data_IF_842767670701
#
_entry.id   IF_842767670701
#
_cell.length_a   1.000
_cell.length_b   1.000
_cell.length_c   1.000
_cell.angle_alpha   90.00
_cell.angle_beta   90.00
_cell.angle_gamma   90.00
#
_symmetry.space_group_name_H-M   'P 1'
#
loop_
_entity.id
_entity.type
_entity.pdbx_description
1 polymer ?
#
# COMPACT_ATOMS: atom_id res chain seq x y z
N UNK A 1 17.47 -18.56 10.69
CA UNK A 1 15.92 -19.00 10.60
C UNK A 1 16.08 -19.51 9.79
N UNK A 2 14.80 -20.25 9.22
CA UNK A 2 14.46 -21.25 8.71
C UNK A 2 13.25 -20.43 7.46
N UNK A 3 13.61 -20.89 6.50
CA UNK A 3 12.93 -20.28 5.03
C UNK A 3 11.57 -20.65 5.18
N UNK A 4 10.53 -18.79 4.78
CA UNK A 4 9.30 -19.39 5.08
C UNK A 4 8.71 -19.95 4.28
N UNK A 5 8.85 -20.32 3.10
CA UNK A 5 8.66 -20.68 2.27
C UNK A 5 8.64 -22.30 2.19
N UNK A 6 9.81 -22.66 2.15
CA UNK A 6 10.09 -24.05 1.84
C UNK A 6 10.42 -25.00 3.15
N UNK A 7 10.52 -24.22 4.10
CA UNK A 7 10.38 -24.47 5.84
C UNK A 7 11.47 -25.72 5.91
N UNK A 8 12.53 -25.91 5.14
CA UNK A 8 13.54 -26.69 5.45
C UNK A 8 15.12 -26.49 5.29
N UNK A 9 15.35 -25.10 4.20
CA UNK A 9 16.60 -24.25 4.44
C UNK A 9 16.66 -23.24 5.28
N UNK A 10 17.59 -23.31 5.58
CA UNK A 10 18.33 -21.69 6.26
C UNK A 10 17.83 -20.40 4.87
N UNK A 11 17.37 -19.47 5.89
CA UNK A 11 16.64 -18.55 5.20
C UNK A 11 18.25 -17.56 5.66
N UNK A 12 18.76 -17.50 4.00
CA UNK A 12 20.00 -17.02 3.72
C UNK A 12 20.21 -15.56 2.53
N UNK A 13 19.19 -15.27 2.26
CA UNK A 13 18.81 -13.94 1.00
C UNK A 13 18.26 -12.84 1.87
N UNK A 14 19.43 -11.76 1.34
CA UNK A 14 18.73 -10.38 1.76
C UNK A 14 18.11 -9.20 1.01
N UNK A 15 17.53 -8.49 1.00
CA UNK A 15 16.71 -7.61 0.03
C UNK A 15 15.85 -8.05 -0.62
N UNK A 16 15.01 -9.35 0.35
CA UNK A 16 14.09 -10.15 -0.77
C UNK A 16 12.67 -9.05 -1.11
N UNK A 17 12.41 -8.50 -1.96
CA UNK A 17 11.27 -7.64 -2.10
C UNK A 17 10.16 -8.62 -2.10
N UNK A 18 9.21 -8.36 -1.02
CA UNK A 18 7.83 -8.84 -1.00
C UNK A 18 6.63 -8.75 -1.79
N UNK A 19 6.61 -7.32 -2.20
CA UNK A 19 5.97 -7.09 -3.39
C UNK A 19 6.65 -6.99 -4.79
N UNK A 20 6.58 -7.43 -6.06
CA UNK A 20 6.98 -7.22 -7.28
C UNK A 20 7.58 -5.91 -7.43
N UNK A 21 9.16 -5.52 -7.45
CA UNK A 21 9.51 -4.22 -7.61
C UNK A 21 9.43 -4.30 -8.88
N UNK A 22 9.28 -4.77 -10.22
CA UNK A 22 9.42 -3.99 -11.17
C UNK A 22 7.91 -3.67 -11.28
N UNK A 23 6.79 -3.97 -10.40
CA UNK A 23 5.53 -2.58 -11.06
C UNK A 23 5.39 -1.97 -9.65
N UNK A 24 5.81 -2.20 -8.50
CA UNK A 24 6.11 -0.70 -7.07
C UNK A 24 7.35 0.47 -7.08
N UNK A 25 8.52 0.15 -8.16
CA UNK A 25 9.36 1.13 -8.03
C UNK A 25 9.05 2.33 -9.11
N UNK A 26 8.39 2.05 -9.91
CA UNK A 26 7.68 3.59 -10.52
C UNK A 26 7.08 4.23 -9.43
N UNK A 27 6.28 4.15 -8.64
CA UNK A 27 5.61 4.19 -7.89
C UNK A 27 6.56 5.18 -6.60
N UNK A 28 7.93 4.47 -6.30
CA UNK A 28 8.35 4.28 -5.38
C UNK A 28 9.69 5.23 -5.75
N UNK A 29 9.69 6.15 -6.72
CA UNK A 29 10.72 7.26 -7.38
C UNK A 29 9.96 8.03 -7.89
N UNK A 30 10.90 9.44 -7.57
CA UNK A 30 10.24 10.81 -7.53
C UNK A 30 9.95 11.40 -8.65
N UNK A 31 10.34 10.61 -10.11
CA UNK A 31 10.29 11.04 -11.34
C UNK A 31 9.62 9.53 -12.18
N UNK A 32 9.18 8.99 -11.32
CA UNK A 32 8.97 7.08 -12.05
C UNK A 32 9.69 6.92 -12.78
N UNK A 33 11.27 7.16 -12.69
CA UNK A 33 12.14 6.68 -13.60
C UNK A 33 12.70 5.37 -13.38
N UNK A 34 12.97 4.06 -14.15
CA UNK A 34 13.72 3.12 -13.63
C UNK A 34 14.98 3.14 -13.13
N UNK A 35 15.94 4.63 -13.11
CA UNK A 35 16.86 4.55 -12.37
C UNK A 35 16.41 4.58 -10.71
N UNK A 36 17.00 3.98 -9.72
CA UNK A 36 17.42 3.69 -8.90
C UNK A 36 17.35 5.49 -7.98
N UNK A 37 17.24 6.54 -8.14
CA UNK A 37 16.90 7.43 -7.11
C UNK A 37 15.66 8.01 -6.56
N UNK A 38 15.20 8.05 -5.69
CA UNK A 38 14.78 9.01 -4.42
C UNK A 38 13.01 8.82 -4.92
N UNK A 39 11.61 8.65 -4.22
CA UNK A 39 11.02 8.83 -4.25
C UNK A 39 10.34 8.23 -3.20
N UNK A 40 8.76 8.86 -2.96
CA UNK A 40 7.80 8.81 -1.90
C UNK A 40 6.88 7.33 -1.87
N UNK A 41 6.83 6.86 -1.19
CA UNK A 41 5.80 6.25 -0.70
C UNK A 41 5.24 6.14 0.53
N UNK A 42 3.80 5.97 0.82
CA UNK A 42 2.76 6.28 2.14
C UNK A 42 2.33 4.80 2.27
N UNK A 43 3.06 4.49 3.09
CA UNK A 43 2.55 3.28 3.88
C UNK A 43 0.44 3.74 4.74
N UNK A 44 0.14 2.76 4.48
CA UNK A 44 -1.23 2.87 4.44
C UNK A 44 -1.72 1.86 5.85
N UNK A 45 -0.77 2.11 6.77
CA UNK A 45 -0.95 1.60 8.00
C UNK A 45 -1.91 2.23 8.89
N UNK A 46 -2.65 1.50 9.37
CA UNK A 46 -4.31 1.83 10.58
C UNK A 46 -3.35 2.46 12.10
N UNK A 47 -1.65 2.26 12.16
CA UNK A 47 -1.21 2.35 13.47
C UNK A 47 -1.14 3.17 13.38
N UNK A 48 -0.49 4.81 12.78
CA UNK A 48 -0.21 5.75 12.90
C UNK A 48 -1.63 6.52 11.93
N UNK A 49 -1.65 7.68 12.43
CA UNK A 49 -2.13 8.98 11.91
C UNK A 49 -1.49 9.85 11.50
N UNK A 50 -0.43 9.40 11.22
CA UNK A 50 0.90 9.96 10.63
C UNK A 50 1.39 9.28 9.31
N UNK A 51 1.90 10.12 8.35
CA UNK A 51 2.74 9.36 6.97
C UNK A 51 4.21 9.25 7.28
N UNK A 52 4.07 7.53 8.03
CA UNK A 52 5.45 6.92 7.73
C UNK A 52 6.43 7.18 6.35
N UNK A 53 7.05 8.35 5.87
CA UNK A 53 8.28 8.46 4.70
C UNK A 53 8.93 7.62 4.78
N UNK A 54 8.91 6.76 3.89
CA UNK A 54 10.19 5.28 3.79
C UNK A 54 10.69 5.89 2.53
N UNK A 55 12.04 6.93 2.74
CA UNK A 55 12.36 7.37 1.48
C UNK A 55 13.64 5.94 0.84
N UNK A 56 14.07 6.40 -0.79
CA UNK A 56 14.64 5.37 -1.03
C UNK A 56 16.41 5.59 -0.52
N UNK A 57 17.03 4.39 -0.57
CA UNK A 57 18.62 4.81 -0.78
C UNK A 57 19.00 5.59 -1.55
N UNK A 58 19.47 6.77 -1.35
CA UNK A 58 20.11 8.03 -2.67
C UNK A 58 19.48 9.13 -2.47
N UNK A 59 18.09 8.98 -1.80
CA UNK A 59 17.41 10.57 -1.42
C UNK A 59 18.65 11.90 -0.30
N UNK A 60 18.65 12.76 -1.26
CA UNK A 60 19.95 13.75 -0.54
C UNK A 60 19.17 14.03 0.23
N UNK A 61 19.74 14.36 1.73
CA UNK A 61 18.98 15.27 3.08
C UNK A 61 18.45 16.42 2.38
N UNK A 62 19.17 17.41 1.35
CA UNK A 62 18.44 18.35 1.18
C UNK A 62 16.84 18.48 0.34
N UNK A 63 17.07 17.11 -0.22
CA UNK A 63 15.53 16.86 -0.95
C UNK A 63 14.37 16.18 -0.19
N UNK A 64 15.17 15.34 0.90
CA UNK A 64 14.21 14.88 2.17
C UNK A 64 13.47 16.22 2.81
N UNK A 65 14.38 17.28 2.78
CA UNK A 65 13.98 18.32 3.97
C UNK A 65 13.16 18.88 3.06
N UNK A 66 13.49 19.34 1.79
CA UNK A 66 12.40 20.18 0.73
C UNK A 66 11.04 19.71 0.38
N UNK A 67 10.85 18.21 0.39
CA UNK A 67 9.84 17.38 0.21
C UNK A 67 8.65 17.22 1.70
N UNK A 68 10.00 17.38 2.97
CA UNK A 68 9.22 17.41 4.36
C UNK A 68 8.76 18.47 4.84
N UNK A 69 9.35 20.11 4.25
CA UNK A 69 9.13 21.14 4.83
C UNK A 69 9.91 21.33 5.84
N UNK A 70 10.66 20.55 6.40
CA UNK A 70 11.23 20.58 7.97
C UNK A 70 12.87 20.11 7.77
N UNK A 71 13.50 19.53 8.32
CA UNK A 71 14.41 18.85 8.91
C UNK A 71 14.25 17.38 9.34
N UNK A 72 14.73 16.81 8.47
CA UNK A 72 14.87 15.40 8.91
C UNK A 72 15.18 14.86 10.03
N UNK A 73 14.49 14.05 11.00
CA UNK A 73 15.29 13.19 12.28
C UNK A 73 15.97 12.26 11.68
N UNK A 74 17.06 11.75 12.87
CA UNK A 74 18.31 11.01 12.69
C UNK A 74 17.41 9.42 11.98
N UNK A 75 16.35 9.33 13.18
CA UNK A 75 15.61 8.24 12.84
C UNK A 75 14.63 7.97 11.59
N UNK A 76 14.30 9.22 10.69
CA UNK A 76 13.69 9.34 9.70
C UNK A 76 14.70 8.93 8.20
N UNK A 77 16.39 9.34 9.29
CA UNK A 77 17.15 9.11 7.73
C UNK A 77 17.89 7.47 8.39
N UNK A 78 17.62 7.19 8.77
CA UNK A 78 17.99 5.76 9.31
C UNK A 78 16.74 4.58 8.92
N UNK A 79 15.75 4.82 9.01
CA UNK A 79 14.51 4.05 7.85
C UNK A 79 14.79 4.64 6.34
N UNK A 80 14.95 5.66 6.02
CA UNK A 80 15.73 5.90 4.63
C UNK A 80 16.23 5.42 4.21
N UNK A 81 17.09 4.15 4.64
CA UNK A 81 18.19 3.59 4.20
C UNK A 81 17.94 2.06 4.00
N UNK A 82 16.67 1.88 4.96
CA UNK A 82 15.73 0.81 4.41
C UNK A 82 15.05 0.24 3.37
N UNK A 83 15.48 -0.50 2.19
CA UNK A 83 14.73 -0.98 1.49
C UNK A 83 13.28 -1.12 1.44
N UNK A 84 12.59 -0.16 0.91
CA UNK A 84 11.22 -0.56 0.92
C UNK A 84 10.62 -1.67 0.65
N UNK A 85 9.49 -1.97 1.03
CA UNK A 85 8.65 -3.10 0.56
C UNK A 85 9.99 -4.65 0.56
N UNK A 86 10.56 -4.78 1.36
CA UNK A 86 12.06 -5.83 1.23
C UNK A 86 12.26 -6.48 2.82
N UNK A 87 12.41 -7.68 3.01
CA UNK A 87 12.79 -8.54 3.56
C UNK A 87 14.46 -9.07 4.14
N UNK A 88 15.21 -9.27 4.82
CA UNK A 88 16.34 -9.68 5.09
C UNK A 88 16.50 -11.12 5.89
N UNK A 89 16.53 -12.52 5.82
CA UNK A 89 16.90 -13.40 5.93
C UNK A 89 14.88 -14.31 6.38
N UNK A 90 14.19 -13.63 5.68
CA UNK A 90 13.19 -14.50 5.71
C UNK A 90 12.76 -15.90 4.88
N UNK A 91 13.50 -15.55 3.33
CA UNK A 91 13.71 -16.69 2.45
C UNK A 91 15.09 -17.13 2.23
N UNK A 92 15.38 -18.13 1.65
CA UNK A 92 16.63 -18.67 1.02
C UNK A 92 16.66 -18.49 -0.05
N UNK A 93 17.58 -18.68 -1.16
CA UNK A 93 17.98 -18.24 -2.38
C UNK A 93 17.02 -19.13 -3.60
N UNK A 94 17.14 -20.56 -3.07
CA UNK A 94 16.49 -21.15 -4.38
C UNK A 94 15.18 -20.89 -4.10
N UNK A 95 14.34 -20.47 -2.82
CA UNK A 95 13.02 -19.96 -3.03
C UNK A 95 12.77 -18.98 -3.76
N UNK A 96 13.33 -17.81 -3.63
CA UNK A 96 14.03 -16.94 -4.42
C UNK A 96 13.40 -16.77 -6.10
N UNK A 97 14.66 -17.77 -6.51
CA UNK A 97 14.61 -18.45 -7.87
C UNK A 97 12.74 -18.84 -8.31
N UNK A 98 12.23 -19.31 -6.85
CA UNK A 98 11.04 -19.73 -7.53
C UNK A 98 9.63 -18.19 -7.49
N UNK A 99 10.46 -17.41 -7.28
CA UNK A 99 9.62 -16.04 -6.88
C UNK A 99 9.78 -15.22 -8.89
N UNK A 100 11.28 -15.66 -8.80
CA UNK A 100 11.61 -14.96 -10.15
C UNK A 100 10.99 -16.16 -11.78
N UNK A 101 10.85 -17.08 -11.30
CA UNK A 101 9.76 -17.94 -12.39
C UNK A 101 8.68 -17.77 -12.28
N UNK A 102 7.82 -17.39 -11.41
CA UNK A 102 6.08 -16.33 -11.31
C UNK A 102 6.52 -15.45 -11.97
N UNK A 103 7.51 -14.60 -11.38
CA UNK A 103 6.79 -13.11 -11.76
C UNK A 103 7.29 -13.04 -13.16
N UNK A 104 8.62 -13.62 -13.69
CA UNK A 104 8.85 -13.04 -14.97
C UNK A 104 8.45 -13.14 -15.96
N UNK A 105 7.34 -14.05 -16.03
CA UNK A 105 6.26 -14.58 -17.08
C UNK A 105 5.08 -13.33 -17.02
N UNK A 106 4.47 -13.38 -16.23
CA UNK A 106 3.64 -12.00 -15.71
C UNK A 106 4.24 -10.66 -16.18
N UNK A 107 5.15 -10.43 -16.13
CA UNK A 107 5.96 -8.87 -16.50
C UNK A 107 6.49 -9.17 -17.91
N UNK A 108 6.58 -10.07 -18.36
CA UNK A 108 7.06 -10.20 -19.83
C UNK A 108 5.65 -10.07 -20.85
N UNK A 109 4.81 -10.73 -20.34
CA UNK A 109 3.72 -11.29 -21.31
C UNK A 109 2.06 -10.74 -20.87
N UNK A 110 2.16 -10.25 -19.30
CA UNK A 110 0.69 -9.77 -18.79
C UNK A 110 0.58 -8.29 -18.67
N UNK A 111 1.80 -8.16 -18.33
CA UNK A 111 2.03 -6.46 -18.08
C UNK A 111 1.92 -5.70 -19.08
N UNK A 112 2.44 -5.83 -20.10
CA UNK A 112 2.79 -4.85 -21.34
C UNK A 112 1.13 -4.77 -21.46
N UNK A 113 0.26 -5.25 -21.57
CA UNK A 113 -1.18 -5.32 -21.90
C UNK A 113 -2.09 -4.80 -21.19
N UNK A 114 -1.21 -3.48 -20.10
CA UNK A 114 -2.04 -2.72 -19.16
C UNK A 114 -1.17 -1.76 -19.63
N UNK A 115 0.60 -1.62 -19.77
CA UNK A 115 1.37 -0.47 -19.70
C UNK A 115 1.43 0.38 -20.71
N UNK A 116 1.46 -0.67 -22.12
CA UNK A 116 1.86 -0.19 -23.52
C UNK A 116 0.56 0.19 -24.12
N UNK A 117 -0.70 0.39 -23.43
CA UNK A 117 -1.76 0.20 -24.16
C UNK A 117 -2.23 1.07 -23.62
N UNK A 118 -3.34 2.20 -24.99
CA UNK A 118 -4.17 2.98 -24.23
C UNK A 118 -5.44 2.33 -24.25
N UNK A 119 -5.88 2.09 -22.83
CA UNK A 119 -7.44 1.75 -22.28
C UNK A 119 -8.26 2.23 -22.11
N UNK A 120 -8.32 2.98 -22.41
CA UNK A 120 -9.31 4.64 -22.76
C UNK A 120 -11.02 3.93 -23.35
N UNK A 121 -11.72 3.82 -22.84
CA UNK A 121 -12.90 3.41 -23.11
C UNK A 121 -12.90 1.83 -22.55
N UNK A 122 -11.64 1.21 -22.40
CA UNK A 122 -11.94 0.05 -21.65
C UNK A 122 -12.17 -0.39 -20.16
N UNK A 123 -13.46 -0.98 -19.72
CA UNK A 123 -13.50 -1.38 -18.27
C UNK A 123 -12.85 -2.33 -18.04
N UNK A 124 -12.80 -3.53 -19.20
CA UNK A 124 -12.03 -4.96 -18.38
C UNK A 124 -10.80 -5.36 -19.31
N UNK A 125 -10.22 -6.17 -18.97
CA UNK A 125 -9.36 -6.97 -20.15
C UNK A 125 -9.74 -8.44 -19.20
N UNK A 126 -10.00 -9.35 -20.23
CA UNK A 126 -10.09 -10.69 -19.99
C UNK A 126 -9.05 -11.28 -20.51
N UNK A 127 -8.12 -12.27 -19.17
CA UNK A 127 -6.85 -13.12 -19.40
C UNK A 127 -6.98 -14.24 -19.54
N UNK A 128 -6.80 -15.05 -21.07
CA UNK A 128 -6.76 -16.43 -21.03
C UNK A 128 -5.44 -17.12 -20.28
N UNK A 129 -4.72 -16.38 -20.19
CA UNK A 129 -3.22 -17.27 -19.06
C UNK A 129 -3.62 -17.15 -17.58
N UNK A 130 -4.74 -18.07 -17.20
CA UNK A 130 -5.09 -17.84 -15.88
C UNK A 130 -3.97 -18.83 -14.94
N UNK A 131 -3.13 -19.56 -15.19
CA UNK A 131 -2.31 -19.91 -14.31
C UNK A 131 -0.69 -18.72 -14.10
N UNK A 132 -0.40 -18.11 -15.23
CA UNK A 132 0.13 -16.64 -14.95
C UNK A 132 -0.23 -15.92 -14.24
N UNK A 133 -1.54 -15.57 -14.43
CA UNK A 133 -2.32 -14.73 -13.50
C UNK A 133 -2.42 -14.77 -12.03
N UNK A 134 -2.65 -16.13 -12.11
CA UNK A 134 -3.28 -16.20 -10.43
C UNK A 134 -2.14 -16.68 -10.24
N UNK A 135 -1.02 -17.38 -10.05
CA UNK A 135 0.29 -17.13 -9.52
C UNK A 135 0.74 -16.58 -9.03
N UNK A 136 0.77 -15.06 -10.33
CA UNK A 136 1.44 -13.76 -9.71
C UNK A 136 0.60 -13.13 -8.81
N UNK A 137 -0.39 -12.94 -8.41
CA UNK A 137 -1.06 -12.47 -7.44
C UNK A 137 -1.14 -13.03 -6.28
N UNK A 138 -1.49 -14.51 -6.61
CA UNK A 138 -1.02 -15.36 -4.81
C UNK A 138 0.04 -15.07 -4.46
N UNK A 139 1.09 -15.12 -5.28
CA UNK A 139 2.40 -14.55 -4.71
C UNK A 139 2.61 -13.38 -4.02
N UNK A 140 1.91 -12.42 -4.80
CA UNK A 140 1.79 -11.29 -3.57
C UNK A 140 0.80 -10.89 -2.84
N UNK A 141 0.09 -11.77 -2.35
CA UNK A 141 -0.60 -12.23 -1.29
C UNK A 141 0.11 -12.70 -0.51
N UNK A 142 0.65 -13.67 -0.53
CA UNK A 142 1.36 -14.88 0.27
C UNK A 142 2.12 -14.10 1.42
N UNK A 143 3.24 -13.46 0.05
CA UNK A 143 4.49 -12.98 0.76
C UNK A 143 4.37 -11.29 1.16
N UNK A 144 2.97 -10.93 1.12
CA UNK A 144 2.37 -9.76 1.98
C UNK A 144 1.95 -10.49 3.41
N UNK A 145 0.84 -11.46 3.21
CA UNK A 145 1.24 -12.25 4.57
C UNK A 145 2.19 -12.40 5.48
N UNK A 146 3.18 -13.55 5.06
CA UNK A 146 4.19 -13.23 5.74
C UNK A 146 4.84 -12.37 6.27
N UNK A 147 5.10 -10.73 5.46
CA UNK A 147 6.09 -9.70 5.84
C UNK A 147 5.82 -8.58 6.45
N UNK A 148 3.96 -8.55 6.54
CA UNK A 148 3.37 -7.86 6.47
C UNK A 148 2.51 -8.30 8.32
N UNK A 149 2.97 -7.92 9.49
CA UNK A 149 1.73 -8.31 10.59
C UNK A 149 0.59 -7.70 10.76
N UNK A 150 0.27 -6.40 9.94
CA UNK A 150 -1.03 -6.01 9.56
C UNK A 150 -1.76 -7.05 8.58
N UNK A 151 -1.27 -8.05 7.99
CA UNK A 151 -1.86 -8.38 6.86
C UNK A 151 -2.16 -10.08 7.19
N UNK A 152 -3.29 -10.09 7.62
CA UNK A 152 -3.81 -11.64 8.49
C UNK A 152 -4.37 -12.27 7.69
N UNK A 153 -4.00 -13.64 7.68
CA UNK A 153 -4.97 -14.76 6.56
C UNK A 153 -5.30 -15.91 7.66
N UNK A 154 -5.91 -16.95 7.34
CA UNK A 154 -5.68 -18.05 8.19
C UNK A 154 -4.59 -18.87 7.52
N UNK A 155 -4.35 -19.71 8.38
CA UNK A 155 -3.63 -20.67 8.99
C UNK A 155 -3.81 -21.68 7.22
N UNK A 156 -4.86 -22.06 7.54
CA UNK A 156 -4.99 -23.11 5.88
C UNK A 156 -5.19 -22.28 4.62
N UNK A 157 -5.54 -20.92 4.47
CA UNK A 157 -5.25 -19.75 3.15
C UNK A 157 -3.70 -19.64 3.06
N UNK A 158 -3.01 -20.04 4.18
CA UNK A 158 -1.70 -19.53 4.10
C UNK A 158 -0.86 -20.64 3.70
N UNK A 159 -1.17 -21.77 4.13
CA UNK A 159 -0.25 -23.16 3.90
C UNK A 159 -0.67 -23.80 2.33
N UNK A 160 -1.72 -23.62 1.93
CA UNK A 160 -2.62 -23.75 0.58
C UNK A 160 -1.68 -22.59 -0.54
N UNK A 161 -1.60 -21.49 0.02
CA UNK A 161 -0.68 -20.42 -0.92
C UNK A 161 0.66 -20.67 -0.96
N UNK A 162 1.28 -21.24 0.49
CA UNK A 162 2.10 -21.79 0.32
C UNK A 162 2.93 -22.90 -0.65
N UNK A 163 1.69 -23.72 -0.62
CA UNK A 163 2.30 -25.10 -1.45
C UNK A 163 1.78 -24.87 -2.97
N UNK A 164 0.72 -24.00 -3.03
CA UNK A 164 0.88 -23.81 -4.81
C UNK A 164 1.75 -22.71 -4.74
N UNK A 165 2.55 -21.66 -4.34
CA UNK A 165 3.73 -21.05 -4.88
C UNK A 165 5.14 -22.04 -5.20
N UNK A 166 5.48 -23.27 -3.63
CA UNK A 166 6.06 -23.91 -3.93
C UNK A 166 6.23 -25.17 -5.06
N UNK A 167 5.13 -25.37 -5.07
CA UNK A 167 4.91 -26.39 -6.65
C UNK A 167 4.31 -25.58 -7.81
N UNK A 168 4.79 -24.07 -8.15
CA UNK A 168 4.49 -23.33 -9.31
C UNK A 168 4.73 -24.04 -10.71
N UNK A 169 5.93 -24.43 -10.92
CA UNK A 169 6.42 -25.15 -12.13
C UNK A 169 5.35 -26.63 -12.00
N UNK A 170 5.35 -27.45 -11.16
CA UNK A 170 4.08 -28.29 -11.80
C UNK A 170 3.07 -28.39 -11.39
N UNK A 171 2.79 -27.35 -10.95
CA UNK A 171 0.85 -27.47 -10.90
C UNK A 171 -0.29 -27.21 -11.70
N UNK A 172 -0.91 -27.52 -12.23
CA UNK A 172 -1.63 -27.96 -13.42
C UNK A 172 -2.64 -26.31 -13.25
N UNK A 173 -3.22 -26.08 -14.05
CA UNK A 173 -4.16 -24.62 -13.39
C UNK A 173 -5.40 -25.52 -12.88
N UNK A 174 -5.57 -26.32 -13.18
CA UNK A 174 -7.11 -27.36 -12.52
C UNK A 174 -6.59 -27.32 -11.12
N UNK A 175 -5.48 -27.54 -10.91
CA UNK A 175 -5.18 -27.93 -9.20
C UNK A 175 -4.89 -26.66 -8.47
N UNK A 176 -4.77 -25.11 -9.03
CA UNK A 176 -4.39 -24.05 -8.41
C UNK A 176 -6.01 -23.97 -7.84
N UNK A 177 -5.43 -23.84 -6.20
CA UNK A 177 -6.54 -23.73 -5.16
C UNK A 177 -7.83 -22.33 -5.84
N UNK A 178 -8.36 -22.46 -5.50
CA UNK A 178 -9.65 -21.15 -6.20
C UNK A 178 -9.84 -20.43 -4.73
N UNK A 179 -9.53 -19.46 -4.91
CA UNK A 179 -9.79 -18.59 -3.92
C UNK A 179 -10.47 -17.19 -4.62
N UNK A 180 -11.44 -16.59 -4.17
CA UNK A 180 -12.33 -15.82 -4.51
C UNK A 180 -11.21 -14.04 -4.80
N UNK A 181 -10.99 -13.60 -6.20
CA UNK A 181 -10.28 -12.00 -6.07
C UNK A 181 -10.74 -11.24 -6.71
N UNK A 182 -10.41 -9.97 -6.58
CA UNK A 182 -10.81 -8.79 -7.30
C UNK A 182 -9.69 -7.81 -7.68
N UNK A 183 -9.19 -8.06 -8.88
CA UNK A 183 -7.82 -7.38 -9.78
C UNK A 183 -8.28 -5.81 -9.99
N UNK A 184 -8.08 -5.04 -9.80
CA UNK A 184 -8.28 -3.21 -10.36
C UNK A 184 -7.21 -2.42 -11.08
N UNK A 185 -6.85 -2.75 -12.28
CA UNK A 185 -5.87 -2.07 -12.55
C UNK A 185 -6.38 -0.26 -13.09
N UNK A 186 -5.29 0.34 -12.25
CA UNK A 186 -5.12 1.70 -12.19
C UNK A 186 -4.98 2.48 -13.51
N UNK A 187 -5.82 3.05 -14.30
CA UNK A 187 -4.68 3.53 -15.40
C UNK A 187 -4.58 4.71 -15.11
N UNK A 188 -2.85 4.61 -15.42
CA UNK A 188 -2.27 6.15 -14.99
C UNK A 188 -1.92 6.66 -16.51
N UNK A 189 -2.55 7.62 -16.73
CA UNK A 189 -2.23 8.45 -17.99
C UNK A 189 -0.98 9.81 -17.77
N UNK A 190 0.21 10.00 -18.05
CA UNK A 190 0.99 10.72 -18.06
C UNK A 190 2.55 10.31 -18.31
N UNK A 191 3.41 11.09 -17.53
CA UNK A 191 4.79 10.70 -17.93
C UNK A 191 5.21 9.33 -16.83
N UNK A 192 6.72 9.70 -16.64
CA UNK A 192 6.65 8.22 -15.35
C UNK A 192 6.05 8.76 -14.27
N UNK A 193 6.50 10.67 -13.87
CA UNK A 193 5.79 10.93 -12.78
C UNK A 193 4.29 10.75 -12.03
N UNK A 194 3.49 10.57 -13.14
CA UNK A 194 1.93 10.50 -13.10
C UNK A 194 1.83 8.98 -11.88
N UNK A 195 2.92 7.83 -12.26
CA UNK A 195 2.82 6.53 -11.59
C UNK A 195 3.11 6.71 -10.02
N UNK A 196 3.81 8.07 -8.90
CA UNK A 196 3.79 8.47 -8.01
C UNK A 196 2.84 8.62 -7.31
N UNK A 197 1.71 9.03 -7.83
CA UNK A 197 0.19 9.30 -6.84
C UNK A 197 -0.20 8.29 -6.64
N UNK A 198 0.39 6.89 -7.24
CA UNK A 198 -0.48 5.64 -6.78
C UNK A 198 0.28 5.21 -5.07
N UNK A 199 -0.60 4.40 -5.05
CA UNK A 199 -0.23 3.80 -3.24
C UNK A 199 0.71 2.40 -3.60
N UNK A 200 1.45 1.86 -2.26
CA UNK A 200 1.92 0.78 -2.63
C UNK A 200 1.87 0.27 -0.62
N UNK A 201 1.36 -0.36 -0.50
CA UNK A 201 0.85 -1.07 0.89
C UNK A 201 0.13 -1.68 0.79
N UNK A 202 -0.79 -2.28 2.43
CA UNK A 202 -2.24 -3.18 2.62
C UNK A 202 -2.51 -2.65 3.70
N UNK A 203 -4.00 -3.44 3.90
CA UNK A 203 -5.04 -3.24 4.98
C UNK A 203 -5.59 -4.55 4.95
N UNK A 204 -5.89 -5.05 6.10
CA UNK A 204 -6.62 -6.30 6.53
C UNK A 204 -7.39 -5.65 7.43
N UNK A 205 -8.02 -4.83 7.88
CA UNK A 205 -8.83 -3.56 9.04
C UNK A 205 -10.49 -4.52 8.27
N UNK A 206 -10.46 -4.79 7.11
CA UNK A 206 -11.53 -4.84 6.40
C UNK A 206 -11.12 -6.49 5.79
N UNK A 207 -12.68 -6.73 5.33
CA UNK A 207 -12.79 -7.70 4.46
C UNK A 207 -13.31 -7.65 2.98
N UNK A 208 -12.91 -7.64 1.97
CA UNK A 208 -11.59 -7.96 1.50
C UNK A 208 -10.18 -7.48 2.14
N UNK A 209 -9.32 -8.29 2.05
CA UNK A 209 -7.90 -8.02 2.22
C UNK A 209 -7.60 -7.24 1.04
N UNK A 210 -6.98 -5.92 1.18
CA UNK A 210 -6.32 -5.25 0.20
C UNK A 210 -5.20 -5.23 0.29
N UNK A 211 -4.45 -5.05 -0.85
CA UNK A 211 -3.18 -4.73 -1.58
C UNK A 211 -2.84 -3.74 -2.45
N UNK A 212 -2.72 -2.40 -2.36
CA UNK A 212 -2.35 -1.70 -2.97
C UNK A 212 -0.83 -1.68 -3.36
N UNK A 213 -0.64 -2.32 -5.23
CA UNK A 213 0.90 -2.28 -5.43
C UNK A 213 0.63 -1.51 -6.91
N UNK A 214 1.15 -0.51 -6.67
CA UNK A 214 1.21 0.78 -7.65
C UNK A 214 -0.35 0.95 -8.73
N UNK A 215 -0.17 0.91 -9.53
CA UNK A 215 -1.36 0.30 -11.09
C UNK A 215 -2.12 -1.20 -10.69
N UNK A 216 -1.96 -1.67 -9.68
CA UNK A 216 -2.94 -2.68 -9.11
C UNK A 216 -3.07 -2.66 -8.19
N UNK A 217 -4.63 -3.12 -7.53
CA UNK A 217 -5.47 -2.92 -6.02
C UNK A 217 -5.97 -4.45 -6.27
N UNK A 218 -5.37 -5.20 -5.45
CA UNK A 218 -5.36 -6.81 -5.21
C UNK A 218 -6.64 -6.86 -3.98
N UNK A 219 -7.75 -7.11 -4.20
CA UNK A 219 -8.76 -7.74 -3.42
C UNK A 219 -8.73 -8.96 -3.15
N UNK A 220 -8.43 -9.58 -2.30
CA UNK A 220 -8.80 -10.93 -1.71
C UNK A 220 -9.73 -11.65 -0.43
N UNK A 221 -10.08 -12.52 -0.95
CA UNK A 221 -11.31 -13.27 0.32
C UNK A 221 -10.65 -14.63 0.11
N UNK A 222 -10.57 -14.77 1.37
CA UNK A 222 -10.55 -16.49 1.78
C UNK A 222 -11.77 -17.62 1.40
N UNK A 223 -12.88 -17.00 1.30
CA UNK A 223 -13.74 -17.53 1.11
C UNK A 223 -15.01 -17.10 0.17
N UNK A 224 -15.91 -17.74 -0.28
CA UNK A 224 -16.86 -17.32 -1.27
C UNK A 224 -18.17 -16.79 -0.65
N UNK A 225 -18.78 -17.29 0.30
CA UNK A 225 -19.32 -16.75 1.51
C UNK A 225 -19.05 -15.76 2.14
N UNK A 226 -17.92 -15.24 1.99
CA UNK A 226 -17.30 -13.79 2.80
C UNK A 226 -17.30 -13.09 1.87
N UNK A 227 -17.38 -13.31 0.65
CA UNK A 227 -17.77 -11.87 -0.59
C UNK A 227 -18.39 -10.51 0.29
N UNK A 228 -18.47 -9.64 0.25
CA UNK A 228 -19.08 -8.59 0.53
C UNK A 228 -18.75 -7.22 -0.01
N UNK A 229 -19.86 -6.87 -0.74
CA UNK A 229 -19.89 -5.19 -1.45
C UNK A 229 -18.99 -4.47 0.43
N UNK A 230 -18.15 -3.79 0.01
CA UNK A 230 -17.51 -3.20 0.82
C UNK A 230 -17.05 -1.85 -0.21
N UNK A 231 -17.96 -0.71 0.14
CA UNK A 231 -17.23 0.55 -0.43
C UNK A 231 -15.98 0.99 0.05
N UNK A 232 -15.40 0.80 -0.63
CA UNK A 232 -14.13 1.17 -0.32
C UNK A 232 -13.46 2.39 -1.11
N UNK A 233 -13.66 3.69 -0.89
CA UNK A 233 -13.32 4.88 -1.72
C UNK A 233 -14.07 5.01 -2.86
N UNK A 234 -14.99 4.18 -3.12
CA UNK A 234 -15.65 4.20 -4.63
C UNK A 234 -14.90 3.99 -6.13
N UNK A 235 -13.98 2.53 -5.61
CA UNK A 235 -13.28 1.51 -6.11
C UNK A 235 -14.18 0.46 -6.29
N UNK A 236 -15.00 0.04 -5.45
CA UNK A 236 -16.40 -0.96 -5.44
C UNK A 236 -17.78 -0.39 -5.65
N UNK A 237 -18.48 -0.51 -6.83
CA UNK A 237 -19.52 -0.15 -7.18
C UNK A 237 -20.73 -1.43 -6.92
N UNK A 238 -21.75 -0.85 -6.36
CA UNK A 238 -22.22 -2.00 -5.28
C UNK A 238 -23.14 -3.10 -6.31
N UNK A 239 -23.09 -2.57 -7.70
CA UNK A 239 -23.33 -3.48 -9.30
C UNK A 239 -22.06 -4.08 -9.81
N UNK A 240 -21.06 -3.89 -9.17
CA UNK A 240 -20.11 -4.16 -10.08
C UNK A 240 -18.61 -5.20 -9.69
N UNK A 241 -18.92 -5.20 -8.34
CA UNK A 241 -18.20 -6.10 -8.02
C UNK A 241 -18.16 -7.33 -7.85
N UNK A 242 -19.80 -7.94 -8.15
CA UNK A 242 -19.51 -9.33 -8.73
C UNK A 242 -19.35 -10.19 -10.00
N UNK A 243 -19.54 -9.05 -10.80
CA UNK A 243 -19.07 -9.24 -12.09
C UNK A 243 -17.42 -9.26 -12.00
N UNK A 244 -16.30 -8.74 -11.19
CA UNK A 244 -15.09 -8.59 -11.57
C UNK A 244 -14.61 -9.67 -10.39
N UNK A 245 -15.33 -10.57 -9.44
CA UNK A 245 -14.92 -11.45 -8.58
C UNK A 245 -14.37 -13.00 -9.63
N UNK A 246 -13.45 -12.98 -9.39
CA UNK A 246 -12.34 -14.07 -10.32
C UNK A 246 -12.77 -15.21 -9.30
N UNK A 247 -13.26 -16.27 -9.56
CA UNK A 247 -13.58 -17.46 -8.41
C UNK A 247 -13.69 -18.42 -9.41
N UNK A 248 -12.97 -19.15 -11.04
CA UNK A 248 -12.70 -20.12 -11.53
C UNK A 248 -11.53 -19.96 -12.25
N UNK A 249 -11.50 -21.12 -12.91
CA UNK A 249 -9.63 -21.54 -13.60
C UNK A 249 -9.76 -21.14 -15.11
N UNK A 250 -10.95 -20.69 -16.13
CA UNK A 250 -10.91 -20.67 -17.47
C UNK A 250 -10.23 -19.22 -17.77
N UNK A 251 -10.86 -18.31 -17.12
CA UNK A 251 -9.98 -16.58 -17.49
C UNK A 251 -9.89 -16.01 -16.35
N UNK A 252 -9.05 -14.79 -16.56
CA UNK A 252 -9.12 -13.92 -15.09
C UNK A 252 -9.63 -12.39 -15.76
N UNK A 253 -10.62 -11.62 -15.27
CA UNK A 253 -10.84 -10.60 -15.61
C UNK A 253 -10.54 -9.46 -14.42
N UNK A 254 -9.42 -8.47 -15.13
CA UNK A 254 -9.39 -7.24 -14.55
C UNK A 254 -10.06 -6.76 -14.99
N UNK A 255 -10.80 -5.48 -13.85
CA UNK A 255 -11.34 -4.57 -14.05
C UNK A 255 -10.11 -3.28 -14.22
N UNK A 256 -10.85 -2.41 -15.19
CA UNK A 256 -9.89 -1.54 -15.51
C UNK A 256 -11.04 0.14 -15.02
N UNK A 257 -9.89 0.92 -14.38
CA UNK A 257 -10.36 1.95 -13.54
C UNK A 257 -9.60 3.05 -14.24
N UNK A 258 -10.28 3.86 -15.05
CA UNK A 258 -9.95 4.79 -15.69
C UNK A 258 -9.27 6.37 -14.99
N UNK A 259 -8.40 6.96 -15.52
CA UNK A 259 -7.57 7.39 -14.70
C UNK A 259 -7.91 9.03 -14.16
N UNK A 260 -9.48 9.14 -14.49
CA UNK A 260 -9.69 10.68 -13.80
C UNK A 260 -10.77 9.65 -12.59
N UNK A 261 -10.85 8.59 -12.90
CA UNK A 261 -11.42 7.74 -11.51
C UNK A 261 -10.27 7.35 -10.11
N UNK A 262 -9.36 6.92 -11.05
CA UNK A 262 -8.38 6.88 -10.08
C UNK A 262 -7.58 7.68 -9.05
N UNK A 263 -7.56 8.90 -9.84
CA UNK A 263 -7.15 10.61 -9.23
C UNK A 263 -8.57 10.80 -8.20
N UNK A 264 -9.88 10.64 -8.16
CA UNK A 264 -10.77 10.51 -7.03
C UNK A 264 -10.45 9.32 -6.20
N UNK A 265 -10.55 8.25 -6.43
CA UNK A 265 -9.87 7.15 -5.38
C UNK A 265 -8.54 7.79 -4.59
N UNK A 266 -7.76 8.04 -4.90
CA UNK A 266 -6.33 8.61 -4.40
C UNK A 266 -6.60 9.55 -3.50
N UNK A 267 -7.33 10.59 -4.36
CA UNK A 267 -8.20 11.67 -3.24
C UNK A 267 -8.61 11.68 -2.30
N UNK A 268 -10.12 10.73 -2.39
CA UNK A 268 -10.53 10.51 -1.33
C UNK A 268 -9.67 9.28 0.12
N UNK A 269 -9.07 8.48 -0.57
CA UNK A 269 -8.09 7.89 0.54
C UNK A 269 -7.14 9.13 1.48
N UNK A 270 -6.95 9.40 0.21
CA UNK A 270 -5.44 10.97 1.17
C UNK A 270 -6.57 11.71 1.69
N UNK A 271 -7.93 12.21 1.86
CA UNK A 271 -8.73 12.83 2.59
C UNK A 271 -9.31 12.16 4.14
N UNK A 272 -9.84 10.96 3.51
CA UNK A 272 -10.47 10.24 4.75
C UNK A 272 -9.44 9.45 5.42
N UNK A 273 -8.54 8.80 5.13
CA UNK A 273 -7.19 7.70 5.71
C UNK A 273 -6.14 8.82 6.63
N UNK A 274 -5.91 9.86 6.01
CA UNK A 274 -5.21 11.42 6.48
C UNK A 274 -5.23 12.06 6.74
N UNK A 275 -6.15 13.22 6.19
CA UNK A 275 -6.53 13.99 6.87
C UNK A 275 -7.00 13.92 7.63
N UNK A 276 -8.42 13.59 8.13
CA UNK A 276 -9.18 13.35 8.72
C UNK A 276 -8.18 12.80 10.21
N UNK A 277 -8.14 11.48 9.88
CA UNK A 277 -7.16 11.01 11.02
C UNK A 277 -6.27 11.90 11.42
N UNK A 278 -5.58 12.46 11.03
CA UNK A 278 -4.40 13.79 11.40
C UNK A 278 -5.48 14.77 12.46
N UNK A 279 -6.56 15.16 11.86
CA UNK A 279 -7.12 16.28 12.27
C UNK A 279 -7.25 15.60 13.55
N UNK A 280 -8.03 14.62 13.99
CA UNK A 280 -8.93 13.85 14.88
C UNK A 280 -7.94 13.66 16.02
N UNK A 281 -6.45 13.70 15.62
CA UNK A 281 -5.69 12.95 16.39
C UNK A 281 -5.26 14.44 16.92
N UNK A 282 -4.83 15.71 16.36
CA UNK A 282 -4.41 17.03 16.47
C UNK A 282 -5.57 17.00 17.48
N UNK A 283 -6.78 17.00 17.79
CA UNK A 283 -7.73 17.65 18.48
C UNK A 283 -8.19 16.97 19.75
N UNK A 284 -7.45 15.50 19.23
CA UNK A 284 -7.60 14.83 21.28
C UNK A 284 -6.30 15.25 21.58
N UNK A 285 -5.09 15.47 21.16
CA UNK A 285 -3.96 15.78 21.61
C UNK A 285 -4.43 17.18 22.58
N UNK A 286 -4.74 17.92 21.73
CA UNK A 286 -4.78 19.31 21.99
C UNK A 286 -6.20 19.00 23.50
N UNK A 287 -6.90 18.27 23.23
CA UNK A 287 -7.99 18.38 24.61
C UNK A 287 -7.73 17.76 25.67
N UNK A 288 -6.68 16.50 25.42
CA UNK A 288 -5.84 16.07 26.59
C UNK A 288 -4.89 16.93 27.57
N UNK A 289 -4.04 17.66 26.75
CA UNK A 289 -3.11 18.83 26.97
C UNK A 289 -4.40 19.69 27.94
N UNK A 290 -5.14 20.32 27.08
CA UNK A 290 -5.71 21.38 27.59
C UNK A 290 -6.64 20.75 28.82
N UNK A 291 -6.73 19.72 29.31
CA UNK A 291 -7.99 18.56 30.14
C UNK A 291 -6.82 18.83 31.31
N UNK A 292 -5.58 18.31 31.40
CA UNK A 292 -4.70 18.39 32.11
C UNK A 292 -4.19 19.58 32.73
N UNK A 293 -4.45 20.71 32.31
CA UNK A 293 -3.95 21.92 32.19
C UNK A 293 -4.97 22.82 33.05
N UNK A 294 -6.43 22.49 32.84
CA UNK A 294 -7.30 23.73 33.05
C UNK A 294 -8.48 22.95 34.02
N UNK A 295 -8.28 21.75 33.25
CA UNK A 295 -9.49 20.81 34.33
C UNK A 295 -10.12 20.33 33.93
N UNK A 296 -11.11 20.98 32.19
CA UNK A 296 -11.85 20.99 31.65
C UNK A 296 -11.67 20.72 30.08
N UNK A 297 -12.73 20.28 28.90
CA UNK A 297 -12.67 20.16 27.48
C UNK A 297 -12.64 21.48 27.28
N UNK A 298 -11.76 21.90 25.99
CA UNK A 298 -11.75 22.96 25.11
C UNK A 298 -13.37 23.20 24.90
N UNK A 299 -13.73 24.27 24.58
CA UNK A 299 -15.20 24.86 23.99
C UNK A 299 -15.11 24.29 22.25
N UNK A 300 -15.85 24.29 21.32
CA UNK A 300 -15.78 24.20 19.98
C UNK A 300 -15.00 25.49 19.49
N UNK A 301 -15.12 26.68 19.88
CA UNK A 301 -14.43 27.73 19.26
C UNK A 301 -12.68 27.32 19.64
N UNK A 302 -12.36 27.40 20.77
CA UNK A 302 -11.29 27.00 21.00
C UNK A 302 -10.34 25.96 20.42
N UNK A 303 -11.09 24.71 19.78
CA UNK A 303 -10.60 23.54 19.07
C UNK A 303 -10.42 24.35 17.45
N UNK A 304 -11.56 24.98 17.01
CA UNK A 304 -11.37 25.71 15.72
C UNK A 304 -10.08 26.63 15.81
N UNK A 305 -10.02 27.60 16.50
CA UNK A 305 -8.91 28.57 16.41
C UNK A 305 -7.61 27.38 16.76
N UNK A 306 -7.48 26.14 17.70
CA UNK A 306 -6.26 25.73 17.31
C UNK A 306 -6.47 25.31 16.04
N UNK A 307 -7.01 23.98 15.44
CA UNK A 307 -7.01 23.99 14.17
C UNK A 307 -6.96 24.80 13.05
N UNK A 308 -7.06 26.14 13.50
CA UNK A 308 -6.47 27.40 12.29
C UNK A 308 -4.74 27.80 12.93
N UNK A 309 -4.69 27.68 13.38
CA UNK A 309 -3.21 27.83 14.47
C UNK A 309 -2.28 27.10 13.55
N UNK A 310 -2.79 25.93 13.64
CA UNK A 310 -1.65 24.53 12.79
C UNK A 310 -2.29 24.54 11.81
N UNK A 311 -3.56 24.92 11.09
CA UNK A 311 -3.27 25.02 9.43
C UNK A 311 -2.97 26.48 8.69
N UNK A 312 -2.68 27.18 9.74
CA UNK A 312 -1.96 28.66 9.16
C UNK A 312 -0.90 28.41 8.02
N UNK A 313 -1.16 28.30 7.06
CA UNK A 313 -0.28 27.89 5.68
C UNK A 313 -0.83 26.75 4.54
N UNK A 314 -2.20 26.31 4.87
CA UNK A 314 -2.20 24.76 4.67
C UNK A 314 -2.12 23.68 4.92
N UNK A 315 -3.15 23.00 4.71
CA UNK A 315 -3.24 21.42 5.59
C UNK A 315 -2.35 20.58 5.23
N UNK A 316 -0.60 20.61 5.25
CA UNK A 316 0.13 19.85 4.74
C UNK A 316 1.27 19.12 5.77
N UNK A 317 0.36 17.86 5.26
CA UNK A 317 0.40 16.40 6.46
C UNK A 317 1.95 16.11 6.69
N UNK A 318 2.37 16.38 5.38
CA UNK A 318 3.88 16.13 5.78
C UNK A 318 4.76 16.92 6.54
N UNK A 319 4.53 18.33 6.71
CA UNK A 319 5.31 18.90 8.23
C UNK A 319 5.04 19.20 9.45
N UNK A 320 4.45 17.84 9.55
CA UNK A 320 4.04 17.43 10.81
C UNK A 320 4.58 16.01 11.35
N UNK A 321 5.42 16.41 12.67
CA UNK A 321 6.02 15.50 13.43
C UNK A 321 4.69 14.82 14.58
N UNK A 322 4.97 13.64 15.27
CA UNK A 322 4.22 13.71 16.75
C UNK A 322 4.92 14.48 17.67
N UNK A 323 6.00 14.85 17.35
CA UNK A 323 6.62 15.74 18.72
C UNK A 323 6.79 17.17 18.49
N UNK A 324 6.03 17.76 16.70
CA UNK A 324 6.16 18.68 16.84
C UNK A 324 4.85 19.69 16.89
N UNK A 325 3.73 18.30 16.65
CA UNK A 325 2.34 18.97 16.96
C UNK A 325 2.68 18.88 18.84
N UNK A 326 2.88 18.29 19.49
CA UNK A 326 2.81 18.30 20.73
C UNK A 326 3.46 20.00 21.17
N UNK A 327 4.86 19.99 20.36
CA UNK A 327 4.83 21.56 21.17
C UNK A 327 4.33 22.60 20.13
N UNK A 328 3.68 22.35 18.80
CA UNK A 328 2.83 23.22 18.17
C UNK A 328 1.69 23.58 19.42
N UNK A 329 0.75 22.38 19.68
CA UNK A 329 -0.27 22.23 21.03
C UNK A 329 0.27 23.00 22.13
N UNK A 330 1.90 23.02 22.96
CA UNK A 330 2.51 23.58 24.01
C UNK A 330 2.41 24.93 23.34
N UNK A 331 2.78 25.66 22.21
CA UNK A 331 2.57 27.04 22.08
C UNK A 331 1.36 27.73 21.89
N UNK A 332 0.15 26.94 21.11
CA UNK A 332 -0.76 27.69 21.43
C UNK A 332 -1.37 27.77 22.49
N UNK A 333 -1.45 26.68 23.65
CA UNK A 333 -1.98 26.61 24.82
C UNK A 333 -1.41 28.22 25.55
N UNK A 334 0.14 28.28 25.73
CA UNK A 334 0.74 29.15 26.07
C UNK A 334 0.71 30.60 25.41
N UNK A 335 -0.21 30.71 24.32
CA UNK A 335 -1.06 31.92 23.71
C UNK A 335 -1.53 32.40 24.29
N UNK A 336 -2.71 31.31 24.59
CA UNK A 336 -4.19 31.76 25.63
C UNK A 336 -4.05 31.49 26.74
N UNK A 337 -2.99 31.53 27.59
CA UNK A 337 -2.23 31.56 29.26
C UNK A 337 -1.82 33.27 29.09
N UNK A 338 -1.50 33.80 28.23
CA UNK A 338 -1.11 35.50 28.22
C UNK A 338 -2.03 36.16 27.41
#
# INVERSE_FOLDING_TARGET
>A
MICALCKEREANKKNTHYLTDSIIRTCLNLDGANEREAGFYFDVSNNTPFVDFNFQRGTSIPKLEESLGRQATEEEIEKAKEIPFSVDYVFCSQCEDIFTSIETPFIETILPQFRQVNLTGTNQIELAQNKIVKLFFYLQVWRTAICEDVYNLSEDTMERLRLTILNSDSIENCDIPNFPYHITYLQTVGDASAYTNNFVGCTSDRNPNIIFMNDFVIQFFEETNLIRTIDFYGLNQTNDLAQFINAGNESVNIKVLPNQRRLDLVGRINREEKVQKSISYFVETFAKQWFMIFGGFPNQYLTQEYLQFISAGGFDILKYTQESIVEKTTEFIDLKLK
#
